data_IF_291876301210
#
_entry.id   IF_291876301210
#
_cell.length_a   1.000
_cell.length_b   1.000
_cell.length_c   1.000
_cell.angle_alpha   90.00
_cell.angle_beta   90.00
_cell.angle_gamma   90.00
#
_symmetry.space_group_name_H-M   'P 1'
#
loop_
_entity.id
_entity.type
_entity.pdbx_description
1 polymer ?
#
# COMPACT_ATOMS: atom_id res chain seq x y z
N UNK A 1 6.60 10.18 -60.46
CA UNK A 1 5.78 9.28 -59.45
C UNK A 1 6.28 9.10 -58.42
N UNK A 2 6.59 9.66 -57.33
CA UNK A 2 5.60 9.42 -56.31
C UNK A 2 5.92 8.02 -55.77
N UNK A 3 6.73 7.52 -55.54
CA UNK A 3 7.13 5.90 -54.73
C UNK A 3 7.70 6.64 -53.50
N UNK A 4 8.09 7.76 -52.99
CA UNK A 4 9.42 7.21 -52.28
C UNK A 4 9.46 8.63 -50.56
N UNK A 5 7.92 8.64 -50.91
CA UNK A 5 7.29 10.06 -49.79
C UNK A 5 6.84 9.84 -48.48
N UNK A 6 5.82 8.18 -48.51
CA UNK A 6 5.08 7.75 -47.80
C UNK A 6 5.59 6.80 -46.36
N UNK A 7 6.56 5.86 -46.52
CA UNK A 7 7.31 5.05 -45.80
C UNK A 7 8.36 5.87 -44.87
N UNK A 8 8.55 7.07 -44.54
CA UNK A 8 8.40 7.71 -43.46
C UNK A 8 8.07 8.28 -42.32
N UNK A 9 6.56 8.26 -42.09
CA UNK A 9 5.75 8.75 -41.26
C UNK A 9 5.05 7.83 -40.16
N UNK A 10 5.50 6.47 -40.74
CA UNK A 10 5.06 5.01 -39.69
C UNK A 10 5.95 5.24 -38.79
N UNK A 11 7.58 5.73 -38.61
CA UNK A 11 8.58 5.52 -37.81
C UNK A 11 8.17 6.55 -36.49
N UNK A 12 7.79 7.49 -36.51
CA UNK A 12 7.64 8.27 -35.43
C UNK A 12 6.00 8.11 -34.43
N UNK A 13 5.44 6.52 -34.94
CA UNK A 13 4.47 7.12 -33.65
C UNK A 13 4.92 5.31 -32.85
N UNK A 14 5.91 5.44 -32.30
CA UNK A 14 6.32 3.98 -31.84
C UNK A 14 6.74 3.72 -30.26
N UNK A 15 6.82 5.18 -29.84
CA UNK A 15 7.69 5.04 -28.62
C UNK A 15 7.72 6.71 -27.65
N UNK A 16 6.09 6.80 -27.17
CA UNK A 16 5.97 7.32 -26.67
C UNK A 16 4.92 7.46 -25.45
N UNK A 17 5.43 5.88 -24.93
CA UNK A 17 5.34 5.32 -23.27
C UNK A 17 6.39 6.14 -23.16
N UNK A 18 6.28 7.13 -22.39
CA UNK A 18 7.14 7.88 -21.30
C UNK A 18 6.17 7.83 -20.08
N UNK A 19 5.90 6.44 -19.37
CA UNK A 19 6.05 5.61 -18.30
C UNK A 19 6.18 7.00 -17.06
N UNK A 20 5.15 7.62 -16.63
CA UNK A 20 5.45 8.04 -15.47
C UNK A 20 5.80 7.47 -14.57
N UNK A 21 6.57 7.67 -14.17
CA UNK A 21 7.16 6.73 -13.06
C UNK A 21 6.51 7.58 -12.04
N UNK A 22 5.62 7.12 -11.36
CA UNK A 22 4.91 7.33 -10.01
C UNK A 22 6.02 7.08 -8.94
N UNK A 23 6.66 7.57 -8.46
CA UNK A 23 7.77 7.61 -7.55
C UNK A 23 7.22 7.93 -6.58
N UNK A 24 6.42 8.85 -6.54
CA UNK A 24 5.94 9.83 -5.20
C UNK A 24 5.00 8.77 -4.11
N UNK A 25 4.28 7.84 -4.75
CA UNK A 25 3.34 7.39 -3.89
C UNK A 25 4.25 6.18 -3.58
N UNK A 26 5.03 5.76 -3.88
CA UNK A 26 5.64 4.47 -2.94
C UNK A 26 6.77 5.30 -2.11
N UNK A 27 7.42 6.15 -2.29
CA UNK A 27 8.53 6.54 -1.56
C UNK A 27 7.62 7.22 -0.29
N UNK A 28 6.85 7.84 -0.41
CA UNK A 28 5.75 8.35 0.83
C UNK A 28 5.52 7.33 1.31
N UNK A 29 4.83 6.92 1.16
CA UNK A 29 4.36 5.05 2.14
C UNK A 29 5.12 4.44 2.67
N UNK A 30 6.48 4.79 1.94
CA UNK A 30 7.32 4.01 2.65
C UNK A 30 8.14 4.33 3.90
N UNK A 31 8.35 5.96 3.49
CA UNK A 31 8.30 7.12 4.69
C UNK A 31 7.41 7.16 5.76
N UNK A 32 6.34 7.52 5.93
CA UNK A 32 5.43 7.09 6.30
C UNK A 32 5.47 5.82 7.62
N UNK A 33 5.62 4.85 6.44
CA UNK A 33 5.40 3.23 7.58
C UNK A 33 6.85 3.50 8.39
N UNK A 34 7.89 4.09 7.74
CA UNK A 34 9.32 3.70 8.16
C UNK A 34 9.15 4.84 9.74
N UNK A 35 8.11 6.28 9.31
CA UNK A 35 8.19 6.80 10.17
C UNK A 35 7.62 6.02 11.59
N UNK A 36 6.09 5.59 11.55
CA UNK A 36 5.33 4.59 12.48
C UNK A 36 6.46 3.57 13.08
N UNK A 37 7.14 2.77 12.46
CA UNK A 37 7.96 1.64 13.00
C UNK A 37 9.44 2.26 13.71
N UNK A 38 9.26 3.49 13.33
CA UNK A 38 10.34 4.23 14.56
C UNK A 38 9.82 4.98 16.05
N UNK A 39 8.75 5.07 15.46
CA UNK A 39 7.84 6.32 16.40
C UNK A 39 6.06 5.62 16.78
N UNK A 40 6.38 5.19 17.88
CA UNK A 40 4.79 5.29 18.72
C UNK A 40 4.33 6.57 18.32
N UNK A 41 3.02 6.24 17.80
CA UNK A 41 1.35 7.68 18.02
C UNK A 41 0.99 7.96 18.81
N UNK A 42 0.58 6.71 19.39
CA UNK A 42 -0.57 6.13 20.59
C UNK A 42 0.39 6.33 21.66
N UNK A 43 -0.75 5.91 22.77
CA UNK A 43 0.00 6.17 23.96
C UNK A 43 0.17 4.59 24.54
N UNK A 44 -0.33 3.45 23.56
CA UNK A 44 -0.22 2.13 23.24
C UNK A 44 0.44 1.22 21.71
N UNK A 45 0.81 -0.04 22.11
CA UNK A 45 1.30 -0.28 20.91
C UNK A 45 0.86 0.00 19.60
N UNK A 46 1.06 0.83 18.77
CA UNK A 46 -0.07 1.04 17.32
C UNK A 46 -0.38 -0.38 16.08
N UNK A 47 -1.13 -0.45 15.98
CA UNK A 47 -1.42 -1.85 15.25
C UNK A 47 -1.76 -0.96 13.56
N UNK A 48 -1.20 -2.07 12.48
CA UNK A 48 -1.42 -2.34 11.78
C UNK A 48 -2.45 -3.39 11.13
N UNK A 49 -3.61 -2.82 10.37
CA UNK A 49 -4.59 -3.59 10.05
C UNK A 49 -4.09 -4.15 8.44
N UNK A 50 -3.31 -5.74 8.25
CA UNK A 50 -3.22 -6.18 7.20
C UNK A 50 -3.90 -7.00 6.40
N UNK A 51 -3.76 -6.68 4.89
CA UNK A 51 -4.33 -7.84 4.28
C UNK A 51 -3.79 -8.34 3.47
N UNK A 52 -3.80 -9.94 3.16
CA UNK A 52 -3.03 -11.11 2.63
C UNK A 52 -3.41 -10.61 1.25
N UNK A 53 -2.63 -10.53 -0.12
CA UNK A 53 -2.52 -10.29 -1.49
C UNK A 53 -3.05 -11.51 -1.87
N UNK A 54 -4.37 -11.68 -2.63
CA UNK A 54 -4.20 -12.98 -3.16
C UNK A 54 -3.31 -13.36 -4.03
N UNK A 55 -2.15 -12.51 -5.00
CA UNK A 55 -1.66 -12.13 -6.19
C UNK A 55 0.11 -12.79 -5.43
N UNK A 56 0.56 -12.31 -4.26
CA UNK A 56 1.93 -12.16 -3.89
C UNK A 56 1.80 -12.82 -2.37
N UNK A 57 0.74 -13.35 -1.93
CA UNK A 57 0.46 -13.82 -0.54
C UNK A 57 1.43 -12.69 0.73
N UNK A 58 1.77 -12.07 -0.13
CA UNK A 58 2.18 -10.89 1.15
C UNK A 58 1.17 -10.32 1.82
N UNK A 59 1.59 -9.71 3.07
CA UNK A 59 0.75 -9.35 3.94
C UNK A 59 1.25 -7.36 3.43
N UNK A 60 -0.29 -6.64 2.85
CA UNK A 60 0.16 -5.77 2.89
C UNK A 60 -0.86 -4.89 3.64
N UNK A 61 -0.18 -3.47 4.46
CA UNK A 61 -0.83 -2.18 5.49
C UNK A 61 -2.05 -1.83 4.70
N UNK A 62 -2.70 -1.91 5.36
CA UNK A 62 -4.14 -1.11 4.98
C UNK A 62 -4.39 -0.08 5.62
N UNK A 63 -4.38 -0.27 6.97
CA UNK A 63 -5.25 0.89 8.34
C UNK A 63 -4.24 0.60 9.33
N UNK A 64 -4.00 2.27 9.97
CA UNK A 64 -3.24 2.00 11.20
C UNK A 64 -4.28 2.47 12.58
N UNK A 65 -4.55 1.53 13.12
CA UNK A 65 -5.08 1.88 14.13
C UNK A 65 -4.04 2.38 15.56
N UNK A 66 -4.27 3.70 15.90
CA UNK A 66 -3.69 3.77 17.22
C UNK A 66 -4.08 5.52 17.81
N UNK A 67 -4.03 5.87 18.96
CA UNK A 67 -4.27 6.57 19.67
C UNK A 67 -5.32 6.59 20.37
N UNK A 68 -5.53 5.12 20.66
CA UNK A 68 -6.66 4.99 21.97
C UNK A 68 -5.56 4.52 23.19
N UNK A 69 -6.63 4.73 24.41
CA UNK A 69 -6.07 4.78 25.91
C UNK A 69 -5.71 3.30 26.07
N UNK A 70 -4.40 3.33 25.91
CA UNK A 70 -4.17 1.55 26.50
C UNK A 70 -4.58 0.55 25.83
N UNK A 71 -5.48 0.27 24.72
CA UNK A 71 -5.57 -0.60 24.19
C UNK A 71 -5.92 -0.40 22.37
N UNK A 72 -5.03 -0.16 21.88
CA UNK A 72 -4.89 0.49 20.12
C UNK A 72 -4.84 -1.39 19.40
N UNK A 73 -5.12 -2.69 20.56
CA UNK A 73 -4.76 -4.04 19.88
C UNK A 73 -6.52 -4.09 19.79
N UNK A 74 -7.21 -3.96 20.94
CA UNK A 74 -8.92 -4.40 21.17
C UNK A 74 -9.40 -3.72 19.90
N UNK A 75 -8.72 -2.16 19.71
CA UNK A 75 -9.57 -1.35 18.65
C UNK A 75 -9.67 -1.99 17.41
N UNK A 76 -7.79 -2.28 17.36
CA UNK A 76 -8.16 -3.08 15.99
C UNK A 76 -8.46 -3.77 15.98
N UNK A 77 -8.90 -5.17 16.22
CA UNK A 77 -9.74 -6.31 16.67
C UNK A 77 -10.96 -5.88 16.37
N UNK A 78 -11.75 -5.00 17.03
CA UNK A 78 -13.02 -4.24 16.38
C UNK A 78 -12.84 -4.02 14.72
N UNK A 79 -12.37 -2.84 14.76
CA UNK A 79 -12.23 -2.73 13.27
C UNK A 79 -11.78 -3.60 12.42
N UNK A 80 -11.42 -4.73 12.58
CA UNK A 80 -11.18 -5.77 11.69
C UNK A 80 -12.07 -6.81 12.00
N UNK A 81 -13.13 -6.51 12.52
CA UNK A 81 -14.57 -7.45 12.35
C UNK A 81 -15.28 -6.80 11.28
N UNK A 82 -15.24 -5.11 11.07
CA UNK A 82 -15.87 -4.31 10.09
C UNK A 82 -15.29 -4.54 8.61
N UNK A 83 -14.04 -5.01 8.32
CA UNK A 83 -13.28 -5.77 7.28
C UNK A 83 -13.69 -6.67 7.02
N UNK A 84 -13.62 -7.66 8.12
CA UNK A 84 -14.03 -9.26 7.49
C UNK A 84 -15.69 -8.81 7.18
N UNK A 85 -16.32 -8.34 7.92
CA UNK A 85 -17.81 -8.55 7.24
C UNK A 85 -18.02 -7.70 5.80
N UNK A 86 -17.00 -6.63 5.40
CA UNK A 86 -17.58 -6.00 4.42
C UNK A 86 -16.76 -6.88 3.29
N UNK A 87 -15.61 -7.94 3.24
CA UNK A 87 -15.34 -9.13 2.56
C UNK A 87 -14.47 -9.87 3.40
N UNK A 88 -15.62 -11.23 3.33
CA UNK A 88 -15.34 -12.51 3.65
C UNK A 88 -14.22 -13.58 3.35
N UNK A 89 -14.13 -12.71 2.00
CA UNK A 89 -13.03 -13.76 0.99
C UNK A 89 -11.24 -13.54 1.33
N UNK A 90 -11.46 -12.70 1.68
CA UNK A 90 -9.96 -11.76 2.38
C UNK A 90 -9.37 -12.39 3.65
N UNK A 91 -8.41 -12.33 3.82
CA UNK A 91 -7.43 -12.83 4.83
C UNK A 91 -7.14 -11.41 5.76
N UNK A 92 -7.17 -11.19 6.85
CA UNK A 92 -6.90 -9.78 7.34
C UNK A 92 -6.04 -10.30 8.86
N UNK A 93 -5.39 -9.21 9.61
CA UNK A 93 -4.80 -9.59 11.17
C UNK A 93 -4.34 -8.01 11.10
N UNK A 94 -4.69 -8.54 12.60
CA UNK A 94 -3.63 -7.47 13.28
C UNK A 94 -2.39 -7.62 13.76
N UNK A 95 -0.84 -6.77 13.28
CA UNK A 95 -0.14 -6.63 13.48
C UNK A 95 0.69 -5.48 14.31
N UNK A 96 1.61 -5.72 15.24
CA UNK A 96 2.53 -3.80 15.85
C UNK A 96 2.92 -3.50 15.02
N UNK A 97 2.57 -2.06 14.99
CA UNK A 97 2.88 -0.95 14.13
C UNK A 97 4.95 -0.85 13.83
N UNK A 98 5.28 -0.90 15.28
CA UNK A 98 6.64 -0.72 15.47
C UNK A 98 7.96 -1.91 15.06
N UNK A 99 7.49 -2.15 13.86
CA UNK A 99 8.10 -3.43 13.22
C UNK A 99 8.73 -2.62 12.20
N UNK A 100 10.09 -2.76 11.65
CA UNK A 100 10.52 -2.83 10.38
C UNK A 100 9.92 -3.31 8.96
N UNK A 101 9.53 -2.44 8.19
CA UNK A 101 9.08 -2.69 6.65
C UNK A 101 10.57 -3.93 6.62
N UNK A 102 9.89 -4.82 5.11
CA UNK A 102 10.73 -5.18 5.19
C UNK A 102 11.29 -5.15 3.90
#
# INVERSE_FOLDING_TARGET
MTMMRDAMLIALLGFSIGGCADRSATDEQNAFETYVAKHQIGQSVDQWIETKSVVTGQWDRTALVFGYINDDLSECQKALSGFKQANPAREYRCAPAQILPK
#
